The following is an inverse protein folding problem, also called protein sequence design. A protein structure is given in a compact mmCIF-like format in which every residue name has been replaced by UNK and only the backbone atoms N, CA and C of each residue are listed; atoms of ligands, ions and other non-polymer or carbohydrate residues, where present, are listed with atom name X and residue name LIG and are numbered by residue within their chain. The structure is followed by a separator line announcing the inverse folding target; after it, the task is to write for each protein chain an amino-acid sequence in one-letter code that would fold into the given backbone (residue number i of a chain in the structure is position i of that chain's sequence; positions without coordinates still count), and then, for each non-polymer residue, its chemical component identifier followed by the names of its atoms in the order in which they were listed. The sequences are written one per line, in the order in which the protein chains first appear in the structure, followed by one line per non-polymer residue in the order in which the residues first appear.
data_IF_174802663469
#
_entry.id   IF_174802663469
#
_cell.length_a   1.000
_cell.length_b   1.000
_cell.length_c   1.000
_cell.angle_alpha   90.00
_cell.angle_beta   90.00
_cell.angle_gamma   90.00
#
_symmetry.space_group_name_H-M   'P 1'
#
loop_
_entity.id
_entity.type
_entity.pdbx_description
1 polymer ?
#
# COMPACT_ATOMS: atom_id res chain seq x y z
N UNK A 1 -36.77 -11.31 -4.38
CA UNK A 1 -36.08 -12.44 -4.50
C UNK A 1 -34.49 -12.06 -4.30
N UNK A 2 -34.59 -12.71 -2.67
CA UNK A 2 -32.80 -12.88 -2.49
C UNK A 2 -31.70 -11.89 -2.95
N UNK A 3 -31.72 -10.67 -2.31
CA UNK A 3 -30.77 -9.31 -2.46
C UNK A 3 -29.90 -10.26 -1.08
N UNK A 4 -29.05 -11.77 -1.54
CA UNK A 4 -27.83 -11.84 -0.52
C UNK A 4 -26.75 -10.98 -1.05
N UNK A 5 -26.66 -9.61 -1.11
CA UNK A 5 -25.44 -8.72 -1.74
C UNK A 5 -24.26 -9.71 -1.27
N UNK A 6 -23.13 -10.18 -1.34
CA UNK A 6 -22.12 -10.85 -1.06
C UNK A 6 -21.29 -9.48 -0.65
N UNK A 7 -21.25 -9.72 1.01
CA UNK A 7 -20.77 -8.91 2.31
C UNK A 7 -19.29 -9.68 1.74
N UNK A 8 -18.38 -7.85 1.04
CA UNK A 8 -17.08 -8.35 0.98
C UNK A 8 -16.20 -8.57 2.29
N UNK A 9 -15.50 -9.25 2.42
CA UNK A 9 -14.54 -9.66 3.94
C UNK A 9 -13.04 -8.96 3.37
N UNK A 10 -12.70 -8.02 4.80
CA UNK A 10 -11.27 -8.39 4.44
C UNK A 10 -10.25 -9.38 4.34
N UNK A 11 -9.61 -9.67 3.21
CA UNK A 11 -8.74 -10.69 3.15
C UNK A 11 -7.40 -11.02 3.39
N UNK A 12 -7.21 -9.62 3.55
CA UNK A 12 -5.22 -9.13 3.85
C UNK A 12 -5.15 -7.88 4.28
N UNK A 13 -4.15 -7.08 4.81
CA UNK A 13 -4.24 -5.56 5.25
C UNK A 13 -2.91 -5.52 5.22
N UNK A 14 -2.19 -4.36 4.74
CA UNK A 14 -1.16 -3.97 4.20
C UNK A 14 -0.83 -2.46 4.31
N UNK A 15 0.09 -2.00 5.02
CA UNK A 15 0.53 -0.16 4.90
C UNK A 15 1.53 -0.13 4.21
N UNK A 16 1.18 0.90 3.04
CA UNK A 16 1.48 0.95 1.86
C UNK A 16 2.56 2.17 1.59
N UNK A 17 3.57 2.32 1.32
CA UNK A 17 4.17 3.88 0.85
C UNK A 17 4.90 3.49 -0.53
N UNK A 18 4.88 4.47 -1.39
CA UNK A 18 5.41 5.03 -2.68
C UNK A 18 6.42 6.09 -2.70
N UNK A 19 7.05 5.40 -3.09
CA UNK A 19 8.14 6.53 -3.67
C UNK A 19 8.33 6.23 -5.29
N UNK A 20 8.56 7.77 -5.80
CA UNK A 20 9.08 7.59 -7.18
C UNK A 20 10.34 7.87 -7.98
N UNK A 21 11.01 7.75 -8.78
CA UNK A 21 12.13 7.79 -9.54
C UNK A 21 12.23 7.52 -10.79
N UNK A 22 13.17 8.62 -11.38
CA UNK A 22 13.82 8.18 -12.68
C UNK A 22 14.60 7.03 -12.65
N UNK A 23 14.66 6.32 -13.81
CA UNK A 23 15.58 5.43 -13.95
C UNK A 23 16.82 5.78 -14.33
N UNK A 24 17.20 7.17 -15.21
CA UNK A 24 18.08 7.79 -15.36
C UNK A 24 19.11 8.27 -14.28
N UNK A 25 18.44 8.52 -13.24
CA UNK A 25 19.18 9.11 -12.12
C UNK A 25 19.89 7.69 -11.12
N UNK A 26 19.15 6.58 -11.34
CA UNK A 26 20.04 5.19 -10.04
C UNK A 26 21.85 5.32 -10.65
N UNK A 27 22.12 5.19 -9.31
CA UNK A 27 23.70 5.68 -9.39
C UNK A 27 24.20 4.69 -10.22
N UNK A 28 23.95 3.26 -10.61
CA UNK A 28 24.35 2.12 -11.84
C UNK A 28 23.96 2.57 -13.08
N UNK A 29 23.12 3.52 -13.31
CA UNK A 29 22.90 4.03 -14.79
C UNK A 29 24.25 4.56 -15.39
N UNK A 30 24.77 4.04 -16.72
CA UNK A 30 25.69 4.38 -17.29
C UNK A 30 24.92 5.02 -18.48
N UNK A 31 25.35 6.45 -18.80
CA UNK A 31 24.72 7.62 -19.80
C UNK A 31 25.45 7.23 -20.90
N UNK A 32 26.18 6.02 -20.75
CA UNK A 32 26.80 6.16 -22.52
C UNK A 32 26.21 5.14 -23.11
N UNK A 33 25.68 3.94 -21.72
CA UNK A 33 25.70 2.43 -22.34
C UNK A 33 24.57 1.90 -22.09
N UNK A 34 23.35 2.85 -21.34
CA UNK A 34 22.07 2.81 -21.43
C UNK A 34 21.30 3.41 -21.61
N UNK A 35 20.36 2.73 -22.18
CA UNK A 35 19.05 3.45 -22.96
C UNK A 35 17.71 3.09 -21.69
N UNK A 36 17.03 4.26 -21.10
CA UNK A 36 16.25 4.76 -20.51
C UNK A 36 15.10 3.80 -21.33
N UNK A 37 14.74 3.14 -20.69
CA UNK A 37 13.14 2.12 -20.62
C UNK A 37 12.45 3.18 -21.61
N UNK A 38 11.69 2.21 -22.40
CA UNK A 38 10.77 3.07 -23.11
C UNK A 38 9.31 2.30 -23.32
N UNK A 39 9.18 1.22 -22.32
CA UNK A 39 8.14 0.20 -22.31
C UNK A 39 8.18 -0.44 -20.30
N UNK A 40 7.10 -0.96 -19.70
CA UNK A 40 7.61 -1.59 -18.96
C UNK A 40 7.34 -3.02 -19.81
N UNK A 41 8.18 -3.98 -19.30
CA UNK A 41 8.13 -5.47 -19.53
C UNK A 41 9.32 -5.79 -18.98
N UNK A 42 8.97 -7.73 -19.04
CA UNK A 42 10.50 -8.54 -17.85
C UNK A 42 11.39 -8.28 -18.70
N UNK A 43 11.87 -7.76 -19.76
CA UNK A 43 13.57 -7.39 -20.59
C UNK A 43 13.59 -6.50 -19.60
N UNK A 44 12.86 -4.77 -19.70
CA UNK A 44 13.18 -3.77 -18.74
C UNK A 44 12.85 -3.88 -17.27
N UNK A 45 12.38 -4.10 -16.80
CA UNK A 45 11.94 -4.83 -15.74
C UNK A 45 13.08 -5.14 -14.93
N UNK A 46 13.97 -6.47 -15.27
CA UNK A 46 15.15 -7.30 -15.19
C UNK A 46 16.52 -6.30 -15.15
N UNK A 47 16.16 -5.39 -16.26
CA UNK A 47 17.33 -4.04 -16.50
C UNK A 47 17.29 -3.60 -14.84
N UNK A 48 16.07 -2.49 -14.61
CA UNK A 48 15.77 -1.94 -13.69
C UNK A 48 16.41 -2.53 -12.16
N UNK A 49 15.86 -4.02 -11.99
CA UNK A 49 16.54 -4.68 -11.43
C UNK A 49 17.83 -4.77 -10.67
N UNK A 50 18.78 -5.12 -12.18
CA UNK A 50 20.24 -4.51 -12.39
C UNK A 50 20.96 -3.37 -11.76
N UNK A 51 19.66 -1.92 -12.03
CA UNK A 51 20.41 -0.91 -11.56
C UNK A 51 19.91 -0.62 -10.04
N UNK A 52 19.11 -1.29 -9.09
CA UNK A 52 18.93 -0.57 -7.93
C UNK A 52 19.69 -2.03 -6.93
N UNK A 53 20.28 -2.97 -7.35
CA UNK A 53 20.69 -3.93 -6.66
C UNK A 53 21.50 -3.59 -5.55
N UNK A 54 22.52 -2.22 -5.56
CA UNK A 54 23.17 -1.90 -4.47
C UNK A 54 22.20 -1.01 -3.49
N UNK A 55 21.34 -0.12 -4.08
CA UNK A 55 20.99 0.63 -3.53
C UNK A 55 19.72 0.03 -2.84
N UNK A 56 19.12 -0.81 -3.46
CA UNK A 56 17.69 -1.89 -2.66
C UNK A 56 18.29 -3.14 -1.42
N UNK A 57 19.85 -3.17 -1.46
CA UNK A 57 20.74 -4.05 -0.19
C UNK A 57 21.10 -3.43 0.65
N UNK A 58 21.71 -1.99 0.52
CA UNK A 58 21.97 -1.04 1.50
C UNK A 58 20.78 -0.70 2.18
N UNK A 59 19.56 0.28 1.34
CA UNK A 59 18.45 -0.07 2.40
C UNK A 59 17.86 -1.10 3.43
N UNK A 60 17.57 -2.55 2.60
CA UNK A 60 16.99 -3.51 3.50
C UNK A 60 17.59 -3.85 4.43
N UNK A 61 19.31 -3.57 4.63
CA UNK A 61 20.06 -4.14 5.62
C UNK A 61 19.99 -3.20 6.21
N UNK A 62 19.93 -1.62 5.99
CA UNK A 62 19.48 -0.76 7.08
C UNK A 62 18.62 -0.92 7.88
N UNK A 63 17.48 -1.45 7.42
CA UNK A 63 15.99 -1.58 7.73
C UNK A 63 16.11 -2.61 8.58
N UNK A 64 16.70 -4.02 8.40
CA UNK A 64 17.29 -5.08 9.54
C UNK A 64 17.79 -4.55 10.51
N UNK A 65 19.04 -3.74 10.29
CA UNK A 65 19.56 -3.53 11.70
C UNK A 65 18.75 -3.12 12.54
N UNK A 66 18.09 -1.33 12.17
CA UNK A 66 17.00 -0.91 12.66
C UNK A 66 16.13 -1.59 13.46
N UNK A 67 15.14 -2.83 12.85
CA UNK A 67 14.64 -3.52 13.14
C UNK A 67 14.97 -3.90 14.38
N UNK A 68 15.73 -5.21 14.02
CA UNK A 68 16.57 -5.85 14.91
C UNK A 68 17.18 -5.03 16.23
N UNK A 69 17.88 -4.18 16.75
CA UNK A 69 17.98 -2.56 17.68
C UNK A 69 16.72 -2.57 18.00
N UNK A 70 15.91 -1.67 17.68
CA UNK A 70 15.04 -1.31 18.20
C UNK A 70 13.85 -2.49 19.08
N UNK A 71 13.42 -3.48 18.08
CA UNK A 71 13.02 -4.48 19.00
C UNK A 71 13.41 -5.59 19.17
N UNK A 72 14.60 -5.41 19.83
CA UNK A 72 15.43 -6.32 20.58
C UNK A 72 15.17 -7.86 19.75
N UNK A 73 15.38 -8.23 18.51
CA UNK A 73 15.16 -9.28 17.77
C UNK A 73 16.75 -10.48 18.08
N UNK A 74 16.14 -11.76 18.25
CA UNK A 74 17.56 -12.53 17.73
C UNK A 74 17.48 -12.79 16.56
N UNK A 75 18.79 -13.32 16.34
CA UNK A 75 18.91 -14.06 14.72
C UNK A 75 17.92 -15.15 14.51
N UNK A 76 17.48 -15.49 14.91
CA UNK A 76 16.37 -16.65 14.67
C UNK A 76 14.77 -15.66 14.49
N UNK A 77 14.33 -14.27 15.25
CA UNK A 77 13.56 -13.51 15.00
C UNK A 77 12.84 -12.87 14.05
N UNK A 78 14.25 -12.77 13.08
CA UNK A 78 14.00 -11.79 12.03
C UNK A 78 15.47 -12.69 10.66
N UNK A 79 14.78 -12.14 9.55
CA UNK A 79 15.55 -12.47 8.56
C UNK A 79 15.33 -11.85 7.25
N UNK A 80 16.62 -11.57 6.66
CA UNK A 80 16.31 -10.63 5.61
C UNK A 80 16.53 -11.65 3.97
N UNK A 81 15.76 -11.42 2.84
CA UNK A 81 15.89 -11.65 1.92
C UNK A 81 15.88 -10.74 0.74
N UNK A 82 17.03 -10.31 -0.05
CA UNK A 82 16.96 -9.38 -1.32
C UNK A 82 17.77 -10.90 -2.34
N UNK A 83 16.37 -10.15 -3.49
CA UNK A 83 16.20 -10.81 -5.05
C UNK A 83 15.67 -10.04 -6.06
N UNK A 84 16.09 -9.59 -7.10
CA UNK A 84 15.81 -9.23 -8.51
C UNK A 84 14.55 -7.85 -8.00
N UNK A 85 15.15 -6.99 -7.54
CA UNK A 85 14.43 -4.96 -7.29
C UNK A 85 13.27 -6.03 -6.26
N UNK A 86 13.52 -7.07 -5.14
CA UNK A 86 12.77 -7.13 -4.28
C UNK A 86 13.37 -7.22 -2.89
N UNK A 87 13.02 -6.86 -1.89
CA UNK A 87 13.55 -7.30 -0.81
C UNK A 87 12.31 -7.73 0.58
N UNK A 88 12.65 -8.98 1.39
CA UNK A 88 11.85 -9.15 2.49
C UNK A 88 12.32 -9.12 3.56
N UNK A 89 12.27 -8.20 4.55
CA UNK A 89 12.49 -8.59 6.21
C UNK A 89 11.72 -9.34 6.65
N UNK A 90 11.75 -10.57 7.26
CA UNK A 90 11.14 -11.03 8.06
C UNK A 90 11.10 -11.20 9.50
N UNK A 91 9.88 -10.92 10.07
CA UNK A 91 9.96 -10.72 11.47
C UNK A 91 8.93 -11.31 12.11
N UNK A 92 9.28 -12.05 13.56
CA UNK A 92 7.63 -12.69 13.79
C UNK A 92 6.85 -11.93 14.52
N UNK A 93 6.79 -10.50 14.25
CA UNK A 93 5.48 -9.76 14.29
C UNK A 93 5.01 -9.06 13.25
N UNK A 94 6.24 -8.75 12.33
CA UNK A 94 5.30 -8.11 10.84
C UNK A 94 6.08 -8.79 9.92
N UNK A 95 6.14 -8.61 8.70
CA UNK A 95 6.40 -8.87 7.48
C UNK A 95 6.67 -7.04 6.58
N UNK A 96 8.36 -6.85 6.47
CA UNK A 96 8.39 -5.54 5.19
C UNK A 96 8.70 -5.50 4.15
N UNK A 97 8.11 -5.23 3.06
CA UNK A 97 8.77 -5.74 1.29
C UNK A 97 9.40 -4.60 0.97
N UNK A 98 10.55 -4.34 0.26
CA UNK A 98 10.11 -3.21 -0.74
C UNK A 98 10.51 -3.52 -1.77
N UNK A 99 9.81 -3.23 -2.72
CA UNK A 99 10.07 -3.68 -4.48
C UNK A 99 9.65 -2.52 -5.39
N UNK A 100 10.82 -2.61 -6.01
CA UNK A 100 11.02 -1.84 -7.47
C UNK A 100 10.56 -2.00 -8.39
N UNK A 101 9.66 -1.08 -9.06
CA UNK A 101 8.82 -1.67 -10.36
C UNK A 101 8.74 -0.21 -11.35
N UNK A 102 9.12 -0.82 -12.81
CA UNK A 102 8.66 0.21 -13.73
C UNK A 102 7.55 0.69 -13.94
N UNK A 103 7.18 2.23 -13.86
CA UNK A 103 5.74 2.92 -14.14
C UNK A 103 5.50 2.15 -15.37
N UNK A 104 4.11 1.48 -15.29
CA UNK A 104 3.84 1.14 -16.64
C UNK A 104 3.36 2.07 -17.66
N UNK A 105 2.96 3.43 -16.80
CA UNK A 105 2.19 4.24 -17.91
C UNK A 105 3.64 5.56 -17.97
N UNK A 106 4.82 5.20 -17.27
CA UNK A 106 5.99 5.93 -17.40
C UNK A 106 6.91 5.09 -17.11
N UNK A 107 7.07 4.91 -18.18
CA UNK A 107 8.63 3.70 -18.09
C UNK A 107 10.02 4.33 -18.11
N UNK A 108 10.00 5.28 -17.83
CA UNK A 108 11.18 6.63 -17.70
C UNK A 108 11.30 6.51 -16.35
N UNK A 109 10.49 6.03 -15.49
CA UNK A 109 10.17 6.15 -13.94
C UNK A 109 10.23 4.75 -13.43
N UNK A 110 10.51 4.54 -12.16
CA UNK A 110 10.03 3.78 -11.16
C UNK A 110 9.38 4.24 -9.87
N UNK A 111 8.86 3.38 -9.97
CA UNK A 111 8.28 3.23 -8.17
C UNK A 111 8.94 2.06 -7.51
N UNK A 112 9.18 2.58 -6.08
CA UNK A 112 9.72 2.13 -4.97
C UNK A 112 8.03 1.80 -4.13
N UNK A 113 7.65 0.71 -4.14
CA UNK A 113 6.64 0.33 -3.18
C UNK A 113 7.52 -0.31 -1.70
N UNK A 114 7.13 0.12 -0.64
CA UNK A 114 7.69 -0.03 0.53
C UNK A 114 6.11 -0.74 1.51
N UNK A 115 6.03 -1.70 1.46
CA UNK A 115 4.79 -2.55 2.17
C UNK A 115 4.72 -3.19 3.59
N UNK A 116 3.90 -2.87 4.63
CA UNK A 116 4.16 -3.70 6.34
C UNK A 116 2.65 -4.72 5.93
N UNK A 117 2.87 -6.24 6.00
CA UNK A 117 2.09 -6.96 6.12
C UNK A 117 2.53 -8.05 7.42
N UNK A 118 0.90 -8.57 7.41
CA UNK A 118 1.62 -9.90 8.39
C UNK A 118 1.47 -9.49 10.30
N UNK A 119 0.78 -8.16 10.22
CA UNK A 119 1.24 -7.46 11.56
C UNK A 119 0.67 -7.98 12.45
N UNK A 120 1.19 -8.71 13.93
CA UNK A 120 0.82 -9.19 14.78
C UNK A 120 -0.49 -8.63 15.84
N UNK A 121 -0.14 -7.27 15.94
CA UNK A 121 -1.17 -6.65 16.66
C UNK A 121 -1.46 -4.86 15.74
N UNK A 122 -2.40 -4.26 16.15
CA UNK A 122 -2.71 -2.88 16.10
C UNK A 122 -1.20 -2.12 16.46
N UNK A 123 -1.56 -2.54 17.73
CA UNK A 123 -0.59 -1.41 18.98
C UNK A 123 1.02 -1.94 18.10
N UNK A 124 1.21 -2.56 17.76
CA UNK A 124 2.63 -2.87 17.16
C UNK A 124 3.05 -1.41 15.96
N UNK A 125 2.28 -1.11 15.12
CA UNK A 125 1.89 -0.46 14.24
C UNK A 125 1.51 1.30 14.77
N UNK A 126 1.41 1.62 16.40
CA UNK A 126 1.37 2.98 17.30
C UNK A 126 2.87 2.98 18.03
N UNK A 127 3.60 1.55 17.85
CA UNK A 127 5.01 1.88 18.84
C UNK A 127 5.46 2.48 18.35
N UNK A 128 6.20 2.89 19.10
CA UNK A 128 7.54 3.91 19.20
C UNK A 128 8.92 3.04 18.43
N UNK A 129 8.84 1.99 18.66
CA UNK A 129 10.37 0.92 17.65
C UNK A 129 9.79 0.66 16.68
N UNK A 130 8.83 0.62 16.14
CA UNK A 130 7.77 0.37 14.73
C UNK A 130 8.18 1.78 13.91
N UNK A 131 7.72 2.55 14.75
CA UNK A 131 7.68 4.03 13.99
C UNK A 131 9.10 4.38 13.56
N UNK A 132 10.03 4.71 14.55
CA UNK A 132 11.36 4.76 14.59
C UNK A 132 12.43 3.37 13.72
N UNK A 133 11.67 2.53 13.55
CA UNK A 133 12.85 1.35 12.85
C UNK A 133 12.22 2.24 10.96
N UNK A 134 10.95 1.95 11.01
CA UNK A 134 10.16 2.25 9.30
C UNK A 134 9.96 3.54 8.85
N UNK A 135 9.91 4.59 10.06
CA UNK A 135 9.68 6.14 9.72
C UNK A 135 8.41 6.34 8.93
N UNK A 136 8.47 7.98 8.74
CA UNK A 136 7.38 8.21 7.59
C UNK A 136 7.64 8.15 6.32
N UNK A 137 7.30 6.67 6.00
CA UNK A 137 7.32 6.09 4.07
C UNK A 137 6.23 5.65 4.23
N UNK A 138 4.88 6.32 4.62
CA UNK A 138 3.53 4.98 4.14
C UNK A 138 2.92 6.02 3.74
N UNK A 139 2.20 6.31 3.06
CA UNK A 139 0.91 7.28 2.50
C UNK A 139 -0.64 6.38 2.75
N UNK A 140 -0.68 5.52 2.75
CA UNK A 140 -1.76 3.87 2.00
C UNK A 140 -1.78 2.97 2.98
N UNK A 141 -3.34 2.48 3.46
CA UNK A 141 -3.69 1.86 3.67
C UNK A 141 -4.49 0.64 2.84
N UNK A 142 -3.87 -0.51 2.69
CA UNK A 142 -4.03 -1.43 1.11
C UNK A 142 -4.92 -2.77 1.88
N UNK A 143 -6.10 -2.83 1.78
CA UNK A 143 -7.48 -4.13 2.17
C UNK A 143 -7.90 -4.63 0.71
N UNK A 144 -7.19 -6.32 0.81
CA UNK A 144 -7.57 -7.21 -0.26
C UNK A 144 -9.22 -7.53 0.44
N UNK A 145 -9.94 -7.77 -0.73
CA UNK A 145 -11.64 -7.98 -0.57
C UNK A 145 -11.51 -9.68 -1.11
N UNK A 146 -12.04 -10.38 -0.06
CA UNK A 146 -12.11 -11.93 0.04
C UNK A 146 -13.68 -11.73 -0.71
N UNK A 147 -14.10 -11.93 -1.54
CA UNK A 147 -15.42 -12.07 -2.47
C UNK A 147 -15.62 -10.90 -3.55
N UNK A 148 -15.09 -9.94 -3.33
CA UNK A 148 -14.78 -8.78 -4.04
C UNK A 148 -16.20 -7.67 -3.70
N UNK A 149 -16.27 -6.61 -4.44
CA UNK A 149 -17.01 -5.69 -4.10
C UNK A 149 -17.57 -4.94 -5.64
N UNK A 150 -19.06 -5.09 -5.63
CA UNK A 150 -19.44 -4.50 -6.74
C UNK A 150 -18.87 -2.82 -6.70
N UNK A 151 -18.03 -2.37 -7.94
CA UNK A 151 -17.45 -0.88 -7.90
C UNK A 151 -18.61 -0.27 -8.33
N UNK A 152 -19.84 -0.28 -9.19
CA UNK A 152 -21.18 -0.21 -9.23
C UNK A 152 -22.07 0.21 -8.43
N UNK A 153 -22.17 -0.47 -7.38
CA UNK A 153 -22.61 -0.23 -6.08
C UNK A 153 -21.81 0.83 -5.24
N UNK A 154 -20.61 0.50 -5.22
CA UNK A 154 -20.08 1.45 -4.53
C UNK A 154 -20.18 3.16 -4.94
N UNK A 155 -20.58 3.17 -6.30
CA UNK A 155 -20.22 4.91 -6.91
C UNK A 155 -22.47 5.07 -6.82
N UNK A 156 -23.44 4.13 -7.04
CA UNK A 156 -24.48 4.62 -6.58
C UNK A 156 -24.60 4.89 -5.34
N UNK A 157 -24.40 4.29 -4.21
CA UNK A 157 -24.23 4.47 -3.04
C UNK A 157 -23.60 6.32 -2.37
N UNK A 158 -22.56 6.30 -2.74
CA UNK A 158 -22.16 7.68 -2.89
C UNK A 158 -22.87 8.83 -4.07
N UNK A 159 -23.36 8.31 -5.10
CA UNK A 159 -24.53 9.38 -5.41
C UNK A 159 -25.41 9.42 -5.07
N UNK A 160 -26.01 8.71 -4.41
CA UNK A 160 -27.20 8.54 -3.77
C UNK A 160 -27.07 9.52 -2.18
N UNK A 161 -26.26 9.59 -1.42
CA UNK A 161 -26.01 9.99 -0.16
C UNK A 161 -26.13 11.71 -0.46
N UNK A 162 -26.95 12.12 0.46
CA UNK A 162 -27.83 13.29 0.20
C UNK A 162 -27.09 14.74 0.94
N UNK A 163 -26.22 14.28 1.83
CA UNK A 163 -25.21 15.49 2.36
C UNK A 163 -24.10 16.13 1.88
N UNK A 164 -24.04 15.91 0.26
CA UNK A 164 -23.05 16.21 -0.18
C UNK A 164 -21.43 16.43 0.10
N UNK A 165 -21.09 15.56 1.38
CA UNK A 165 -19.73 15.52 1.40
C UNK A 165 -19.00 14.77 0.66
N UNK A 166 -19.52 13.79 -0.06
CA UNK A 166 -18.69 12.87 -0.81
C UNK A 166 -18.74 13.13 -2.04
N UNK A 167 -17.63 13.00 -2.98
CA UNK A 167 -17.71 12.87 -4.31
C UNK A 167 -16.89 11.91 -4.76
N UNK A 168 -17.31 11.17 -6.00
CA UNK A 168 -16.84 9.55 -6.46
C UNK A 168 -16.34 10.08 -8.10
N UNK A 169 -14.91 10.06 -8.79
CA UNK A 169 -14.71 9.64 -9.65
C UNK A 169 -14.21 8.19 -10.55
N UNK A 170 -15.07 8.03 -11.70
CA UNK A 170 -14.84 6.58 -11.97
C UNK A 170 -14.60 6.95 -13.20
N UNK A 171 -14.03 5.60 -14.34
CA UNK A 171 -13.69 5.81 -16.05
C UNK A 171 -15.27 5.25 -16.47
N UNK A 172 -15.85 5.47 -17.48
CA UNK A 172 -17.04 5.29 -18.07
C UNK A 172 -17.26 3.37 -17.72
N UNK A 173 -16.45 2.63 -17.71
CA UNK A 173 -16.51 1.38 -17.75
C UNK A 173 -16.75 0.81 -16.02
N UNK A 174 -16.43 1.44 -15.31
CA UNK A 174 -16.58 1.54 -13.85
C UNK A 174 -15.51 0.35 -13.18
N UNK A 175 -14.44 0.14 -14.22
CA UNK A 175 -13.50 -0.86 -13.60
C UNK A 175 -12.65 -0.30 -12.18
N UNK A 176 -13.03 0.91 -11.84
CA UNK A 176 -12.61 1.23 -10.06
C UNK A 176 -13.82 2.64 -10.01
N UNK A 177 -13.40 2.77 -8.90
CA UNK A 177 -13.75 4.33 -8.25
C UNK A 177 -12.90 4.92 -7.14
N UNK A 178 -12.99 6.30 -6.92
CA UNK A 178 -12.10 7.14 -6.41
C UNK A 178 -13.33 7.93 -5.12
N UNK A 179 -13.36 7.69 -4.14
CA UNK A 179 -14.05 8.49 -3.42
C UNK A 179 -13.64 9.39 -2.51
N UNK A 180 -13.92 10.82 -2.64
CA UNK A 180 -13.00 11.71 -1.73
C UNK A 180 -14.38 12.24 -0.72
N UNK A 181 -13.62 12.80 0.19
CA UNK A 181 -14.66 13.19 1.54
C UNK A 181 -14.16 14.84 2.03
N UNK A 182 -15.27 15.34 1.72
CA UNK A 182 -15.01 17.16 2.09
C UNK A 182 -14.53 17.35 3.34
N UNK A 183 -13.10 18.21 3.31
CA UNK A 183 -12.50 18.58 4.73
C UNK A 183 -11.50 17.50 5.42
N UNK A 184 -11.25 16.20 4.27
CA UNK A 184 -10.37 15.13 4.76
C UNK A 184 -9.42 15.36 3.88
N UNK A 185 -8.41 15.54 3.81
CA UNK A 185 -7.35 15.30 3.32
C UNK A 185 -6.48 13.61 2.51
N UNK A 186 -7.57 12.95 1.98
CA UNK A 186 -7.52 11.81 1.69
C UNK A 186 -8.46 11.30 0.86
N UNK A 187 -8.56 9.92 -0.49
CA UNK A 187 -9.13 9.77 -0.97
C UNK A 187 -9.14 8.24 -1.12
N UNK A 188 -10.36 7.19 -1.55
CA UNK A 188 -10.42 6.01 -1.29
C UNK A 188 -10.84 5.71 -2.77
N UNK A 189 -9.85 4.36 -2.78
CA UNK A 189 -10.05 3.74 -3.93
C UNK A 189 -10.19 2.38 -3.87
N UNK A 190 -10.54 2.17 -4.74
CA UNK A 190 -11.75 0.66 -4.84
C UNK A 190 -11.74 0.27 -6.22
N UNK A 191 -11.27 -1.04 -6.73
CA UNK A 191 -11.38 -1.71 -8.18
C UNK A 191 -11.95 -3.08 -7.89
N UNK A 192 -12.78 -3.12 -7.05
CA UNK A 192 -13.60 -4.37 -7.10
C UNK A 192 -12.75 -5.62 -6.23
N UNK A 193 -11.88 -5.80 -5.80
CA UNK A 193 -11.36 -6.74 -5.09
C UNK A 193 -9.84 -5.56 -3.94
N UNK A 194 -9.70 -4.59 -4.58
CA UNK A 194 -8.84 -3.84 -3.25
C UNK A 194 -9.36 -2.70 -2.98
N UNK A 195 -9.63 -2.38 -1.66
CA UNK A 195 -9.39 -0.88 -1.11
C UNK A 195 -8.19 -0.44 -0.63
N UNK A 196 -8.28 0.62 -1.28
CA UNK A 196 -6.57 1.89 -0.94
C UNK A 196 -7.20 2.72 -0.08
N UNK A 197 -6.92 2.88 1.20
CA UNK A 197 -7.46 4.73 2.02
C UNK A 197 -5.96 5.13 1.16
N UNK A 198 -5.61 6.26 0.79
CA UNK A 198 -4.58 7.34 0.35
C UNK A 198 -4.56 8.14 0.91
N UNK A 199 -3.92 8.86 1.70
CA UNK A 199 -3.15 9.99 2.61
C UNK A 199 -2.65 10.77 1.31
N UNK A 200 -3.12 11.81 1.34
CA UNK A 200 -2.23 13.20 0.51
C UNK A 200 -0.69 13.51 0.92
N UNK A 201 -0.34 12.88 1.83
CA UNK A 201 0.82 13.24 2.33
C UNK A 201 1.06 11.77 3.53
N UNK A 202 3.06 11.40 2.95
CA UNK A 202 3.31 10.38 4.28
C UNK A 202 3.11 10.65 5.32
N UNK A 203 2.77 9.66 5.92
CA UNK A 203 2.69 9.39 7.46
C UNK A 203 3.32 8.08 8.57
N UNK A 204 3.00 8.34 9.61
CA UNK A 204 3.30 7.32 10.41
C UNK A 204 1.48 6.27 10.10
N UNK A 205 2.50 5.32 10.57
CA UNK A 205 1.53 4.04 10.34
C UNK A 205 -0.11 4.14 11.26
N UNK A 206 -0.03 4.68 12.67
CA UNK A 206 -1.16 4.75 13.34
C UNK A 206 -1.39 5.97 12.94
N UNK A 207 -1.43 6.97 12.10
CA UNK A 207 -1.71 8.02 11.70
C UNK A 207 -2.66 7.32 10.47
N UNK A 208 -2.14 6.21 9.40
CA UNK A 208 -3.20 6.03 8.73
C UNK A 208 -4.30 5.11 9.24
N UNK A 209 -4.21 4.57 9.93
CA UNK A 209 -5.22 3.76 10.94
C UNK A 209 -6.01 4.58 11.27
N UNK A 210 -5.73 5.70 11.43
CA UNK A 210 -7.07 6.49 12.36
C UNK A 210 -7.91 7.42 10.97
N UNK A 211 -6.86 7.65 9.59
CA UNK A 211 -7.44 8.39 8.92
C UNK A 211 -8.61 7.12 8.28
N UNK A 212 -8.15 5.44 7.76
CA UNK A 212 -8.50 4.63 8.12
C UNK A 212 -9.92 4.76 8.61
N UNK A 213 -10.06 4.28 9.88
CA UNK A 213 -11.09 4.58 10.39
C UNK A 213 -12.41 5.54 10.57
N UNK A 214 -12.12 6.74 10.11
CA UNK A 214 -12.95 7.68 9.89
C UNK A 214 -13.01 7.71 8.35
N UNK A 215 -12.86 7.36 7.67
CA UNK A 215 -12.95 7.04 5.92
C UNK A 215 -13.86 5.86 6.21
N UNK A 216 -13.50 5.14 6.54
CA UNK A 216 -14.09 3.31 6.47
C UNK A 216 -15.22 3.53 7.26
N UNK A 217 -15.61 4.21 8.76
CA UNK A 217 -17.14 4.46 8.88
C UNK A 217 -17.90 5.34 8.41
N UNK A 218 -17.39 6.26 7.27
CA UNK A 218 -18.31 6.87 6.46
C UNK A 218 -18.51 5.88 5.40
N UNK A 219 -17.55 5.83 4.32
CA UNK A 219 -17.63 5.15 3.41
C UNK A 219 -18.34 3.80 3.10
N UNK A 220 -17.99 3.02 4.46
CA UNK A 220 -18.20 1.66 4.56
C UNK A 220 -19.77 1.63 5.26
N UNK A 221 -20.45 2.71 5.77
CA UNK A 221 -21.45 3.01 6.36
C UNK A 221 -22.58 2.92 5.12
N UNK A 222 -22.02 3.87 4.10
CA UNK A 222 -23.01 4.10 3.21
C UNK A 222 -23.15 2.96 2.12
N UNK A 223 -21.59 2.34 1.39
CA UNK A 223 -21.82 1.49 0.84
C UNK A 223 -22.19 0.07 1.09
N UNK A 224 -22.70 0.31 2.61
CA UNK A 224 -23.22 -1.51 3.03
C UNK A 224 -22.17 -2.31 3.43
N UNK A 225 -20.78 -1.65 3.76
CA UNK A 225 -19.60 -2.71 3.67
C UNK A 225 -19.33 -2.72 5.48
N UNK A 226 -20.14 -1.89 6.26
CA UNK A 226 -19.65 -1.60 7.49
C UNK A 226 -19.39 -2.53 9.00
N UNK A 227 -19.56 -3.52 8.29
CA UNK A 227 -18.93 -4.70 9.50
C UNK A 227 -18.05 -5.21 9.30
N UNK A 228 -17.44 -4.84 8.21
CA UNK A 228 -15.54 -5.17 7.37
C UNK A 228 -14.76 -4.85 8.78
N UNK A 229 -14.94 -3.81 9.36
CA UNK A 229 -14.16 -3.52 10.70
C UNK A 229 -14.13 -4.18 12.39
N UNK A 230 -15.61 -4.68 12.34
CA UNK A 230 -15.97 -4.62 13.69
C UNK A 230 -15.26 -5.87 14.03
N UNK A 231 -15.00 -7.05 13.44
CA UNK A 231 -14.29 -8.54 14.25
C UNK A 231 -13.39 -9.30 13.84
N UNK A 232 -12.37 -8.93 12.83
CA UNK A 232 -11.90 -9.21 11.49
C UNK A 232 -9.99 -9.36 11.35
N UNK A 233 -10.00 -8.04 12.01
CA UNK A 233 -8.80 -7.35 11.31
C UNK A 233 -7.28 -7.48 11.91
N UNK A 234 -7.18 -7.00 13.10
CA UNK A 234 -5.89 -6.45 14.11
C UNK A 234 -6.50 -7.03 15.72
N UNK A 235 -6.75 -8.10 15.88
CA UNK A 235 -7.03 -8.43 17.65
C UNK A 235 -5.95 -8.99 18.02
#
# INVERSE_FOLDING_TARGET
MSDEGARAKVSSLAIVGRTRGEVRRLAAFDKKRHTVPDRACGATQAFLEKLCEEELSEEAEALFQSARERFGYKRREISLNVDSGFARLETKDFALELRYELDEEEPSEYVVETSVREVASRDLLESEAFNASVGSRFDCLRCGLAGGVSVESVIDAVEEEESGELSVDYPSDCSHCVVKIEGIAGEVFVDGVVLEVRCGKKASAGRLMESFERIGEQVFASAGLGELLSEGGLG
#
